data_IF_723611745306
#
_entry.id   IF_723611745306
#
_cell.length_a   1.000
_cell.length_b   1.000
_cell.length_c   1.000
_cell.angle_alpha   90.00
_cell.angle_beta   90.00
_cell.angle_gamma   90.00
#
_symmetry.space_group_name_H-M   'P 1'
#
loop_
_entity.id
_entity.type
_entity.pdbx_description
1 polymer ?
#
# COMPACT_ATOMS: atom_id res chain seq x y z
N UNK A 1 -0.13 28.18 -1.48
CA UNK A 1 -0.75 26.92 -1.07
C UNK A 1 -0.04 26.05 -1.53
N UNK A 2 0.40 24.63 -1.07
CA UNK A 2 0.62 23.31 -1.29
C UNK A 2 -0.10 22.47 -1.94
N UNK A 3 0.50 22.38 -3.31
CA UNK A 3 0.02 21.14 -3.95
C UNK A 3 -0.04 19.67 -3.39
N UNK A 4 -0.83 19.23 -2.46
CA UNK A 4 -0.63 18.08 -1.55
C UNK A 4 -2.04 17.79 -1.14
N UNK A 5 -2.35 16.00 -0.96
CA UNK A 5 -3.15 15.63 -0.96
C UNK A 5 -4.24 16.16 0.80
N UNK A 6 -2.99 16.07 1.57
CA UNK A 6 -3.29 16.63 3.05
C UNK A 6 -3.10 18.25 3.13
N UNK A 7 -3.66 19.07 3.98
CA UNK A 7 -3.46 20.22 4.32
C UNK A 7 -2.86 19.88 5.80
N UNK A 8 -1.88 21.30 5.87
CA UNK A 8 -1.49 21.25 7.89
C UNK A 8 -2.38 21.15 9.04
N UNK A 9 -3.49 21.56 9.00
CA UNK A 9 -4.51 21.40 9.53
C UNK A 9 -5.34 20.10 9.67
N UNK A 10 -4.95 19.02 8.40
CA UNK A 10 -5.59 17.94 9.00
C UNK A 10 -4.30 17.07 9.25
N UNK A 11 -2.94 17.11 8.88
CA UNK A 11 -1.75 16.89 9.36
C UNK A 11 -2.07 16.97 11.39
N UNK A 12 -2.34 17.65 11.49
CA UNK A 12 -2.55 18.30 12.91
C UNK A 12 -3.27 17.21 13.44
N UNK A 13 -5.07 17.53 13.04
CA UNK A 13 -6.44 17.06 13.43
C UNK A 13 -5.95 15.28 13.20
N UNK A 14 -5.02 14.85 12.35
CA UNK A 14 -5.12 13.34 12.17
C UNK A 14 -3.81 12.70 13.16
N UNK A 15 -2.74 13.25 13.86
CA UNK A 15 -1.47 13.16 14.03
C UNK A 15 -0.91 14.05 15.62
N UNK A 16 -1.48 15.35 15.76
CA UNK A 16 -1.38 15.65 16.64
C UNK A 16 0.11 16.71 16.39
N UNK A 17 0.77 16.55 14.66
CA UNK A 17 2.16 17.22 14.91
C UNK A 17 1.82 18.10 13.85
N UNK A 18 2.25 19.59 14.59
CA UNK A 18 2.47 21.27 13.61
C UNK A 18 3.02 20.38 12.64
N UNK A 19 3.35 20.71 11.05
CA UNK A 19 4.01 21.14 10.41
C UNK A 19 4.08 22.36 9.38
N UNK A 20 4.90 22.27 8.76
CA UNK A 20 5.13 23.78 7.65
C UNK A 20 4.79 23.10 6.29
N UNK A 21 4.66 24.03 5.43
CA UNK A 21 4.25 23.65 3.92
C UNK A 21 5.77 23.21 3.27
N UNK A 22 6.65 24.07 3.73
CA UNK A 22 7.94 23.18 3.35
C UNK A 22 7.89 21.49 3.48
N UNK A 23 7.67 21.17 4.78
CA UNK A 23 7.75 19.88 5.29
C UNK A 23 6.21 19.06 4.61
N UNK A 24 5.26 19.77 4.35
CA UNK A 24 4.53 19.15 3.67
C UNK A 24 4.39 18.77 2.51
N UNK A 25 5.29 19.61 1.64
CA UNK A 25 5.77 19.58 0.26
C UNK A 25 6.80 18.41 -0.07
N UNK A 26 7.61 17.84 1.09
CA UNK A 26 8.61 16.85 1.13
C UNK A 26 7.84 15.69 1.20
N UNK A 27 7.17 15.50 2.65
CA UNK A 27 6.43 14.55 2.34
C UNK A 27 5.09 14.18 1.57
N UNK A 28 4.94 15.06 0.52
CA UNK A 28 4.08 15.08 -0.48
C UNK A 28 4.75 14.19 -1.81
N UNK A 29 6.35 14.87 -1.90
CA UNK A 29 7.24 14.31 -2.96
C UNK A 29 7.48 12.84 -2.75
N UNK A 30 7.65 12.25 -1.45
CA UNK A 30 7.84 11.08 -0.84
C UNK A 30 6.89 10.06 -1.18
N UNK A 31 5.24 10.37 -1.00
CA UNK A 31 4.33 10.07 -1.12
C UNK A 31 4.49 9.52 -2.70
N UNK A 32 4.46 10.32 -3.68
CA UNK A 32 4.11 10.46 -5.33
C UNK A 32 5.30 9.43 -5.41
N UNK A 33 6.68 9.07 -4.92
CA UNK A 33 7.50 8.32 -5.07
C UNK A 33 7.08 7.23 -5.16
N UNK A 34 6.58 6.80 -4.07
CA UNK A 34 6.15 5.33 -3.36
C UNK A 34 4.68 4.78 -4.31
N UNK A 35 3.61 5.54 -4.11
CA UNK A 35 2.39 5.58 -4.68
C UNK A 35 2.31 5.53 -6.51
N UNK A 36 3.07 5.95 -7.04
CA UNK A 36 3.69 6.21 -8.51
C UNK A 36 1.99 7.14 -9.07
N UNK A 37 2.38 7.63 -8.35
CA UNK A 37 0.91 9.18 -8.72
C UNK A 37 1.17 10.46 -8.10
N UNK A 38 0.81 11.39 -8.99
CA UNK A 38 1.42 13.02 -8.64
C UNK A 38 0.11 13.83 -8.41
N UNK A 39 0.06 14.47 -7.50
CA UNK A 39 -0.89 15.26 -7.14
C UNK A 39 -2.24 15.86 -7.99
N UNK A 40 -1.38 16.37 -9.82
CA UNK A 40 -2.63 17.06 -10.73
C UNK A 40 -3.08 16.04 -10.98
N UNK A 41 -2.83 14.53 -10.82
CA UNK A 41 -4.03 13.43 -11.36
C UNK A 41 -5.00 12.94 -10.23
N UNK A 42 -5.12 13.97 -9.27
CA UNK A 42 -6.30 14.01 -7.91
C UNK A 42 -7.93 13.49 -9.08
N UNK A 43 -7.99 14.67 -9.89
CA UNK A 43 -9.70 14.96 -10.77
C UNK A 43 -9.79 13.23 -11.51
N UNK A 44 -8.73 12.24 -11.26
CA UNK A 44 -8.96 11.43 -11.97
C UNK A 44 -9.14 10.16 -10.93
N UNK A 45 -8.72 10.29 -9.96
CA UNK A 45 -8.62 9.13 -8.68
C UNK A 45 -10.11 9.09 -7.87
N UNK A 46 -10.09 8.05 -7.57
CA UNK A 46 -11.60 7.93 -6.89
C UNK A 46 -11.29 8.49 -5.13
N UNK A 47 -12.26 8.92 -4.52
CA UNK A 47 -12.59 9.43 -3.32
C UNK A 47 -12.07 8.53 -2.30
N UNK A 48 -11.96 7.51 -2.25
CA UNK A 48 -11.80 6.31 -1.38
C UNK A 48 -10.25 6.27 -1.18
N UNK A 49 -9.68 6.46 -2.85
CA UNK A 49 -7.97 6.40 -2.63
C UNK A 49 -7.66 7.64 -2.68
N UNK A 50 -8.27 9.18 -2.89
CA UNK A 50 -7.79 10.27 -1.99
C UNK A 50 -7.70 10.18 -0.88
N UNK A 51 -8.72 9.78 -0.16
CA UNK A 51 -8.89 9.57 1.51
C UNK A 51 -7.19 8.84 1.92
N UNK A 52 -7.17 8.07 1.45
CA UNK A 52 -5.88 6.88 1.94
C UNK A 52 -4.14 7.69 1.62
N UNK A 53 -4.52 8.42 0.49
CA UNK A 53 -3.55 8.95 0.21
C UNK A 53 -3.05 10.45 0.85
N UNK A 54 -4.26 11.14 1.15
CA UNK A 54 -4.09 12.44 2.05
C UNK A 54 -3.73 11.62 3.54
N UNK A 55 -4.40 10.51 4.27
CA UNK A 55 -3.82 9.95 5.22
C UNK A 55 -2.57 9.72 5.21
N UNK A 56 -1.52 9.03 4.07
CA UNK A 56 -0.29 8.85 3.79
C UNK A 56 0.49 10.19 3.90
N UNK A 57 0.15 10.79 3.68
CA UNK A 57 0.71 12.58 3.20
C UNK A 57 0.73 13.00 5.17
N UNK A 58 0.20 13.12 5.34
CA UNK A 58 -0.18 13.06 6.94
C UNK A 58 0.61 12.34 8.03
N UNK A 59 0.81 10.98 7.45
CA UNK A 59 1.50 9.71 8.45
C UNK A 59 3.23 10.08 7.92
N UNK A 60 3.22 10.91 6.87
CA UNK A 60 4.82 10.60 5.91
C UNK A 60 5.29 11.83 6.55
N UNK A 61 4.76 13.10 6.93
CA UNK A 61 4.82 14.43 7.22
C UNK A 61 5.06 14.31 8.54
N UNK A 62 4.26 13.74 9.87
CA UNK A 62 4.62 13.58 10.78
C UNK A 62 5.76 12.63 11.48
N UNK A 63 6.11 11.80 10.28
CA UNK A 63 7.66 10.59 10.83
C UNK A 63 8.37 11.74 10.19
N UNK A 64 8.52 12.37 9.32
CA UNK A 64 9.90 13.01 8.54
C UNK A 64 10.39 13.88 10.11
N UNK A 65 9.14 14.44 10.29
CA UNK A 65 9.20 15.72 11.90
C UNK A 65 10.00 15.13 13.22
N UNK A 66 9.88 13.61 13.37
CA UNK A 66 10.11 12.89 14.24
C UNK A 66 11.48 12.15 14.04
N UNK A 67 11.87 12.46 12.56
CA UNK A 67 13.15 11.74 12.69
C UNK A 67 14.02 13.46 12.67
N UNK A 68 14.78 12.75 13.92
CA UNK A 68 16.25 13.89 13.70
C UNK A 68 17.32 13.55 12.17
N UNK A 69 17.55 14.39 11.26
CA UNK A 69 18.79 14.02 10.71
C UNK A 69 18.42 12.58 8.77
N UNK A 70 17.11 12.85 8.96
CA UNK A 70 16.96 11.68 7.53
C UNK A 70 17.96 12.02 6.47
N UNK A 71 18.14 13.20 6.13
CA UNK A 71 18.76 13.77 4.75
C UNK A 71 20.20 13.54 5.12
N UNK A 72 21.05 13.69 6.46
CA UNK A 72 22.31 13.72 6.44
C UNK A 72 23.02 12.83 7.02
N UNK A 73 22.22 11.50 7.85
CA UNK A 73 22.38 10.02 7.99
C UNK A 73 22.67 9.11 6.97
N UNK A 74 21.62 9.51 6.08
CA UNK A 74 21.63 8.27 5.28
C UNK A 74 22.62 8.71 4.57
N UNK A 75 23.77 9.32 4.59
CA UNK A 75 25.03 9.58 3.63
C UNK A 75 26.39 9.33 4.59
N UNK A 76 25.74 8.51 6.07
CA UNK A 76 26.80 7.69 6.74
C UNK A 76 26.85 6.38 6.74
N UNK A 77 27.64 5.94 5.71
CA UNK A 77 28.13 4.69 5.30
C UNK A 77 28.61 3.59 6.61
N UNK A 78 29.05 4.23 7.70
CA UNK A 78 29.14 3.44 9.10
C UNK A 78 29.37 4.15 10.11
N UNK A 79 28.62 3.30 11.11
CA UNK A 79 28.46 3.63 12.66
C UNK A 79 28.87 2.53 13.59
N UNK A 80 30.44 2.61 13.99
CA UNK A 80 30.78 1.97 14.47
C UNK A 80 31.00 2.36 16.29
N UNK A 81 29.90 1.39 16.89
CA UNK A 81 29.84 2.03 18.46
C UNK A 81 29.51 0.39 18.97
N UNK A 82 30.73 0.15 20.01
CA UNK A 82 30.62 -1.19 20.53
C UNK A 82 30.31 -2.72 20.26
N UNK A 83 31.03 -2.89 18.90
CA UNK A 83 30.91 -4.15 18.39
C UNK A 83 29.71 -4.46 17.45
N UNK A 84 28.45 -3.32 17.46
CA UNK A 84 27.20 -3.74 16.88
C UNK A 84 27.07 -2.85 15.92
N UNK A 85 27.37 -3.84 14.20
CA UNK A 85 27.32 -3.34 13.04
C UNK A 85 26.36 -3.04 12.57
N UNK A 86 25.49 -1.78 12.60
CA UNK A 86 24.27 -1.62 11.60
C UNK A 86 24.46 -0.92 10.48
N UNK A 87 24.34 -2.13 9.43
CA UNK A 87 24.26 -1.52 8.18
C UNK A 87 23.14 -0.76 7.35
N UNK A 88 23.11 0.76 7.57
CA UNK A 88 21.81 1.24 7.00
C UNK A 88 21.99 0.78 5.49
N UNK A 89 20.33 0.89 5.32
CA UNK A 89 20.67 0.49 3.64
C UNK A 89 20.82 1.79 2.81
N UNK A 90 20.87 1.69 1.55
CA UNK A 90 21.31 2.92 0.81
C UNK A 90 19.76 3.57 0.51
N UNK A 91 19.08 3.00 0.64
CA UNK A 91 17.34 3.89 -0.19
C UNK A 91 17.65 4.68 0.73
N UNK A 92 17.75 6.03 0.61
CA UNK A 92 17.99 7.69 0.57
C UNK A 92 16.54 7.81 1.03
N UNK A 93 15.49 7.11 0.77
CA UNK A 93 13.98 7.62 0.74
C UNK A 93 13.13 6.27 1.70
N UNK A 94 12.74 6.28 2.53
CA UNK A 94 12.33 5.33 3.29
C UNK A 94 10.56 5.97 3.84
N UNK A 95 9.83 5.60 3.40
CA UNK A 95 8.50 5.05 3.90
C UNK A 95 7.99 5.00 5.18
N UNK A 96 7.59 6.53 6.78
CA UNK A 96 6.95 6.14 7.37
C UNK A 96 6.19 4.53 7.57
N UNK A 97 6.11 3.66 8.89
CA UNK A 97 5.73 2.56 8.52
C UNK A 97 3.91 2.43 8.90
N UNK A 98 3.90 3.82 9.21
CA UNK A 98 1.83 4.37 9.30
C UNK A 98 1.76 4.77 7.93
N UNK A 99 2.62 5.45 6.92
CA UNK A 99 2.46 6.02 5.66
C UNK A 99 2.55 4.59 4.78
N UNK A 100 3.21 3.73 5.01
CA UNK A 100 3.30 2.87 4.42
C UNK A 100 1.93 1.85 4.13
N UNK A 101 1.25 1.83 5.78
CA UNK A 101 -0.30 1.08 5.43
C UNK A 101 -1.06 1.81 5.21
N UNK A 102 -1.28 3.31 5.11
CA UNK A 102 -2.42 3.78 4.40
C UNK A 102 -1.84 3.31 2.91
N UNK A 103 -0.59 3.72 1.94
CA UNK A 103 -0.44 3.42 0.92
C UNK A 103 -1.12 2.09 0.50
N UNK A 104 -0.78 1.08 1.15
CA UNK A 104 -1.29 -0.39 0.61
C UNK A 104 -3.37 -0.35 0.94
N UNK A 105 -3.41 0.56 1.04
CA UNK A 105 -5.03 0.52 0.85
C UNK A 105 -5.69 0.99 -0.17
N UNK A 106 -4.85 1.78 -1.12
CA UNK A 106 -4.88 2.28 -2.32
C UNK A 106 -5.12 1.06 -2.85
N UNK A 107 -6.33 1.46 -4.27
CA UNK A 107 -6.94 0.28 -4.98
C UNK A 107 -5.69 -0.36 -5.91
N UNK A 108 -4.92 0.70 -6.31
CA UNK A 108 -3.58 -0.07 -7.02
C UNK A 108 -2.24 -0.65 -6.41
N UNK A 109 -2.48 -0.31 -4.89
CA UNK A 109 -0.95 -0.65 -4.62
C UNK A 109 -1.43 -1.96 -3.48
N UNK A 110 -2.53 -2.51 -3.94
CA UNK A 110 -3.08 -3.94 -3.34
C UNK A 110 -2.44 -4.68 -4.15
N UNK A 111 -1.65 -5.98 -4.43
CA UNK A 111 -1.58 -7.02 -5.13
C UNK A 111 -2.95 -7.87 -4.91
N UNK A 112 -4.07 -7.90 -5.61
CA UNK A 112 -4.89 -8.86 -5.54
C UNK A 112 -4.73 -10.23 -6.74
N UNK A 113 -3.74 -11.30 -5.94
CA UNK A 113 -4.01 -11.93 -6.15
C UNK A 113 -4.67 -12.72 -5.03
N UNK A 114 -6.29 -12.54 -4.95
CA UNK A 114 -7.38 -13.56 -4.96
C UNK A 114 -7.18 -14.75 -5.65
N UNK A 115 -6.74 -15.82 -5.08
CA UNK A 115 -7.06 -17.19 -5.97
C UNK A 115 -8.36 -17.38 -5.44
N UNK A 116 -9.63 -17.15 -5.85
CA UNK A 116 -10.54 -17.65 -6.29
C UNK A 116 -10.55 -19.65 -6.09
N UNK A 117 -10.20 -19.88 -5.38
CA UNK A 117 -10.48 -21.35 -5.79
C UNK A 117 -11.96 -21.53 -6.55
N UNK A 118 -12.53 -21.93 -7.69
CA UNK A 118 -13.93 -21.97 -8.23
C UNK A 118 -13.98 -23.65 -7.25
N UNK A 119 -15.27 -23.91 -6.96
CA UNK A 119 -15.22 -24.99 -6.00
C UNK A 119 -15.36 -26.53 -7.10
N UNK A 120 -15.48 -25.61 -8.43
CA UNK A 120 -15.20 -26.92 -9.19
C UNK A 120 -14.02 -27.54 -8.94
N UNK A 121 -12.76 -27.11 -9.01
CA UNK A 121 -11.07 -27.21 -8.80
C UNK A 121 -11.22 -28.81 -7.92
N UNK A 122 -11.63 -28.43 -6.90
CA UNK A 122 -11.38 -29.14 -5.84
C UNK A 122 -12.37 -31.09 -6.23
N UNK A 123 -12.83 -31.02 -7.46
CA UNK A 123 -13.30 -32.34 -8.04
C UNK A 123 -12.27 -32.33 -8.97
N UNK A 124 -10.89 -33.15 -9.23
CA UNK A 124 -10.55 -34.21 -9.74
C UNK A 124 -9.92 -33.75 -10.65
N UNK A 125 -8.49 -33.76 -11.03
CA UNK A 125 -7.64 -33.70 -12.02
C UNK A 125 -8.18 -34.98 -12.55
N UNK A 126 -8.07 -34.56 -14.44
CA UNK A 126 -8.25 -35.75 -15.27
C UNK A 126 -10.10 -35.89 -15.54
N UNK A 127 -11.11 -35.20 -15.94
CA UNK A 127 -11.88 -35.97 -17.27
C UNK A 127 -12.37 -34.30 -18.11
N UNK A 128 -12.52 -35.19 -19.23
CA UNK A 128 -12.23 -33.49 -20.52
C UNK A 128 -13.99 -34.46 -20.34
N UNK A 129 -14.99 -33.36 -20.16
CA UNK A 129 -16.00 -33.05 -20.25
C UNK A 129 -17.21 -33.97 -21.45
N UNK A 130 -16.43 -33.53 -22.74
CA UNK A 130 -17.22 -34.28 -23.94
C UNK A 130 -16.42 -35.12 -24.01
N UNK A 131 -15.70 -36.28 -23.66
CA UNK A 131 -15.47 -37.59 -23.96
C UNK A 131 -16.25 -38.46 -23.44
N UNK A 132 -17.47 -38.79 -24.76
CA UNK A 132 -18.54 -39.30 -24.13
C UNK A 132 -18.45 -41.01 -23.34
N UNK A 133 -17.27 -41.14 -23.39
CA UNK A 133 -16.53 -42.82 -22.01
C UNK A 133 -16.66 -42.24 -21.01
N UNK A 134 -17.81 -40.99 -20.13
CA UNK A 134 -17.42 -40.74 -18.72
C UNK A 134 -18.81 -39.98 -18.50
N UNK A 135 -19.93 -40.19 -19.57
CA UNK A 135 -21.25 -40.33 -19.25
C UNK A 135 -21.53 -41.00 -18.25
N UNK A 136 -21.68 -42.33 -18.30
CA UNK A 136 -21.78 -43.75 -17.98
C UNK A 136 -21.58 -43.64 -16.13
N UNK A 137 -20.52 -42.50 -16.16
CA UNK A 137 -20.22 -43.05 -14.59
C UNK A 137 -20.27 -41.61 -13.57
N UNK A 138 -21.15 -40.49 -14.29
CA UNK A 138 -21.65 -39.58 -13.48
C UNK A 138 -23.13 -40.33 -13.26
N UNK A 139 -23.04 -40.59 -11.97
CA UNK A 139 -24.64 -40.41 -11.14
C UNK A 139 -25.18 -39.07 -10.57
N UNK A 140 -26.67 -39.27 -11.61
CA UNK A 140 -27.36 -38.12 -12.23
C UNK A 140 -28.03 -37.51 -10.66
N UNK A 141 -27.88 -36.46 -10.33
CA UNK A 141 -28.49 -35.63 -9.05
C UNK A 141 -29.07 -34.81 -9.73
N UNK A 142 -30.64 -35.39 -9.02
CA UNK A 142 -31.22 -33.61 -9.18
C UNK A 142 -31.04 -32.39 -8.58
N UNK A 143 -30.80 -31.61 -9.60
CA UNK A 143 -31.09 -30.03 -9.06
C UNK A 143 -32.12 -29.15 -7.71
N UNK A 144 -32.09 -29.83 -6.86
CA UNK A 144 -32.81 -28.74 -5.92
C UNK A 144 -33.45 -29.36 -4.45
N UNK A 145 -32.73 -29.77 -3.57
CA UNK A 145 -34.13 -29.52 -2.61
C UNK A 145 -33.09 -28.84 -1.47
N UNK A 146 -33.81 -27.57 -1.44
CA UNK A 146 -33.15 -26.78 0.28
C UNK A 146 -34.28 -27.38 1.13
N UNK A 147 -33.42 -28.41 2.44
CA UNK A 147 -34.67 -28.38 3.71
C UNK A 147 -34.32 -26.69 3.98
#
# INVERSE_FOLDING_TARGET
MVDAWATPQQVIDITGVTVTDAELSRAQSSVEVFCNRIYTDTPRMRLRDLYWLARAVAYQAAWEKGQFDLNTRLDANQVQQDGIVANLAEKAMTLGPRAKGALQRCSWMRSRTIHLRTPLESAGRYANALADASDDQQQWMPMGGRG
#
